data_IF_058705289375
#
_entry.id   IF_058705289375
#
_cell.length_a   1.000
_cell.length_b   1.000
_cell.length_c   1.000
_cell.angle_alpha   90.00
_cell.angle_beta   90.00
_cell.angle_gamma   90.00
#
_symmetry.space_group_name_H-M   'P 1'
#
loop_
_entity.id
_entity.type
_entity.pdbx_description
1 polymer ?
#
# COMPACT_ATOMS: atom_id res chain seq x y z
N UNK A 1 16.49 75.65 -31.59
CA UNK A 1 16.64 75.28 -30.17
C UNK A 1 16.22 73.82 -30.35
N UNK A 2 17.52 73.01 -29.80
CA UNK A 2 16.92 71.72 -28.86
C UNK A 2 16.34 71.55 -28.24
N UNK A 3 15.64 70.49 -28.18
CA UNK A 3 15.26 69.14 -26.81
C UNK A 3 14.86 68.16 -27.56
N UNK A 4 15.89 66.99 -27.08
CA UNK A 4 15.15 65.69 -27.79
C UNK A 4 14.24 65.00 -26.29
N UNK A 5 14.34 64.18 -26.02
CA UNK A 5 13.18 62.68 -26.01
C UNK A 5 12.22 62.28 -25.05
N UNK A 6 11.52 61.73 -25.64
CA UNK A 6 11.12 59.70 -24.84
C UNK A 6 10.18 59.15 -25.34
N UNK A 7 9.88 57.99 -25.37
CA UNK A 7 9.14 57.23 -24.78
C UNK A 7 8.84 56.08 -26.29
N UNK A 8 9.29 55.27 -26.58
CA UNK A 8 9.15 53.84 -26.98
C UNK A 8 7.73 53.36 -26.67
N UNK A 9 7.71 51.46 -26.58
CA UNK A 9 8.00 50.59 -27.66
C UNK A 9 6.96 49.47 -28.35
N UNK A 10 7.22 48.96 -29.12
CA UNK A 10 7.00 47.50 -28.92
C UNK A 10 6.70 46.69 -30.24
N UNK A 11 7.28 46.08 -30.43
CA UNK A 11 7.86 45.25 -31.74
C UNK A 11 6.86 44.05 -31.01
N UNK A 12 5.43 43.45 -31.26
CA UNK A 12 4.73 42.41 -30.91
C UNK A 12 5.24 41.31 -31.64
N UNK A 13 6.60 40.37 -31.09
CA UNK A 13 6.85 39.19 -31.12
C UNK A 13 5.57 38.34 -30.71
N UNK A 14 4.83 37.49 -31.81
CA UNK A 14 3.88 36.64 -31.43
C UNK A 14 4.20 35.39 -30.36
N UNK A 15 3.62 35.33 -29.16
CA UNK A 15 3.63 34.21 -28.65
C UNK A 15 3.43 33.30 -29.38
N UNK A 16 3.64 31.91 -29.55
CA UNK A 16 3.70 30.81 -30.00
C UNK A 16 3.02 30.58 -28.97
N UNK A 17 2.14 29.45 -28.22
CA UNK A 17 1.19 28.46 -27.82
C UNK A 17 2.55 27.29 -27.88
N UNK A 18 3.27 27.60 -26.71
CA UNK A 18 4.25 25.96 -25.86
C UNK A 18 3.17 25.38 -25.49
N UNK A 19 3.14 24.17 -26.19
CA UNK A 19 1.86 23.17 -25.90
C UNK A 19 3.58 22.02 -24.85
N UNK A 20 3.34 22.42 -23.49
CA UNK A 20 3.60 21.81 -22.41
C UNK A 20 2.44 21.06 -22.65
N UNK A 21 2.08 20.01 -23.18
CA UNK A 21 1.09 18.98 -22.26
C UNK A 21 2.11 17.89 -21.86
N UNK A 22 2.68 18.14 -20.44
CA UNK A 22 2.81 16.92 -19.96
C UNK A 22 1.94 16.16 -19.00
N UNK A 23 1.65 15.03 -20.15
CA UNK A 23 1.09 13.97 -19.46
C UNK A 23 0.85 13.82 -18.22
N UNK A 24 0.53 14.42 -17.13
CA UNK A 24 0.34 14.18 -15.81
C UNK A 24 -0.49 12.19 -16.03
N UNK A 25 0.56 11.56 -15.78
CA UNK A 25 -0.22 10.20 -15.66
C UNK A 25 -0.88 10.03 -14.66
N UNK A 26 -2.36 10.66 -14.43
CA UNK A 26 -3.19 10.63 -13.20
C UNK A 26 -2.98 9.00 -13.21
N UNK A 27 -2.28 8.27 -11.91
CA UNK A 27 -2.42 7.32 -11.53
C UNK A 27 -3.65 7.48 -10.35
N UNK A 28 -5.04 6.48 -10.80
CA UNK A 28 -6.10 6.18 -9.94
C UNK A 28 -5.49 6.35 -8.44
N UNK A 29 -5.69 7.91 -7.70
CA UNK A 29 -5.66 7.79 -6.40
C UNK A 29 -5.82 6.72 -5.63
N UNK A 30 -4.75 6.06 -4.52
CA UNK A 30 -5.13 5.17 -4.57
C UNK A 30 -6.21 5.38 -2.75
N UNK A 31 -7.41 5.49 -3.28
CA UNK A 31 -8.55 5.20 -2.41
C UNK A 31 -8.18 3.84 -1.26
N UNK A 32 -7.39 4.77 0.26
CA UNK A 32 -6.92 3.93 1.18
C UNK A 32 -8.53 3.44 2.02
N UNK A 33 -8.96 2.10 1.67
CA UNK A 33 -10.19 1.80 2.15
C UNK A 33 -9.95 2.57 4.21
N UNK A 34 -11.47 3.08 4.19
CA UNK A 34 -11.44 4.09 5.05
C UNK A 34 -12.15 3.57 6.44
N UNK A 35 -12.27 1.94 6.14
CA UNK A 35 -13.11 0.97 7.13
C UNK A 35 -11.58 1.10 8.26
N UNK A 36 -12.26 1.37 9.13
CA UNK A 36 -11.17 1.17 10.75
C UNK A 36 -11.09 -0.41 11.05
N UNK A 37 -9.98 -0.76 10.89
CA UNK A 37 -9.40 -2.31 11.53
C UNK A 37 -8.73 -2.04 12.71
N UNK A 38 -9.60 -3.29 13.41
CA UNK A 38 -9.06 -3.79 15.11
C UNK A 38 -7.82 -5.22 14.68
N UNK A 39 -6.46 -4.67 15.71
CA UNK A 39 -5.24 -5.70 15.78
C UNK A 39 -6.44 -6.48 16.72
N UNK A 40 -5.67 -7.89 16.38
CA UNK A 40 -6.23 -8.77 16.80
C UNK A 40 -4.91 -10.15 16.98
N UNK A 41 -4.53 -10.88 18.31
CA UNK A 41 -3.70 -11.72 18.58
C UNK A 41 -4.06 -13.16 17.79
N UNK A 42 -3.27 -13.48 17.19
CA UNK A 42 -3.67 -14.94 15.92
C UNK A 42 -3.32 -16.15 16.90
N UNK A 43 -1.65 -15.86 17.55
CA UNK A 43 -0.95 -16.53 18.57
C UNK A 43 -1.21 -15.79 19.98
N UNK A 44 -1.94 -16.61 21.28
CA UNK A 44 -2.35 -15.85 22.20
C UNK A 44 -0.85 -15.59 23.03
N UNK A 45 -0.77 -14.41 23.32
CA UNK A 45 0.84 -13.81 24.00
C UNK A 45 1.92 -13.61 22.94
N UNK A 46 1.44 -13.97 22.15
CA UNK A 46 2.52 -13.06 20.88
C UNK A 46 2.09 -11.92 20.34
N UNK A 47 2.51 -10.68 20.21
CA UNK A 47 2.36 -9.47 19.93
C UNK A 47 2.83 -9.09 18.33
N UNK A 48 3.70 -10.05 17.84
CA UNK A 48 4.34 -10.13 16.89
C UNK A 48 3.12 -10.79 15.46
N UNK A 49 2.25 -11.63 15.89
CA UNK A 49 1.84 -12.49 14.92
C UNK A 49 0.13 -12.07 15.40
N UNK A 50 0.19 -10.72 14.90
CA UNK A 50 -1.03 -10.57 14.91
C UNK A 50 -1.63 -9.92 13.71
N UNK A 51 -3.14 -10.07 13.83
CA UNK A 51 -4.09 -9.86 12.56
C UNK A 51 -4.57 -8.41 12.04
N UNK A 52 -5.41 -7.66 11.56
CA UNK A 52 -5.96 -7.01 11.22
C UNK A 52 -7.70 -7.38 10.83
N UNK A 53 -8.93 -7.32 11.80
CA UNK A 53 -10.03 -7.45 10.69
C UNK A 53 -10.74 -6.68 11.10
N UNK A 54 -12.28 -6.08 10.52
CA UNK A 54 -12.91 -4.93 10.49
C UNK A 54 -13.50 -4.50 11.63
N UNK A 55 -13.52 -3.07 12.21
CA UNK A 55 -13.57 -2.97 13.36
C UNK A 55 -15.14 -3.01 13.44
N UNK A 56 -15.78 -2.62 12.30
CA UNK A 56 -18.05 -2.35 12.68
C UNK A 56 -18.15 -3.76 12.82
N UNK A 57 -17.46 -4.66 12.67
CA UNK A 57 -17.66 -6.48 12.58
C UNK A 57 -18.58 -6.72 14.53
N UNK A 58 -19.92 -6.95 13.88
CA UNK A 58 -20.47 -7.39 14.87
C UNK A 58 -19.62 -8.09 16.35
N UNK A 59 -20.29 -8.32 17.34
CA UNK A 59 -19.46 -9.31 18.72
C UNK A 59 -19.02 -10.51 18.58
N UNK A 60 -20.67 -11.32 17.96
CA UNK A 60 -20.45 -12.66 17.30
C UNK A 60 -19.19 -13.29 16.27
N UNK A 61 -19.32 -12.29 15.57
CA UNK A 61 -18.17 -12.53 13.64
C UNK A 61 -17.34 -11.68 14.37
N UNK A 62 -17.14 -10.81 15.12
CA UNK A 62 -15.71 -10.88 15.58
C UNK A 62 -14.70 -12.12 16.65
N UNK A 63 -15.46 -12.80 16.97
CA UNK A 63 -15.26 -13.60 17.80
C UNK A 63 -14.98 -15.18 16.97
N UNK A 64 -16.06 -15.23 16.49
CA UNK A 64 -15.91 -16.41 15.03
C UNK A 64 -14.64 -16.41 14.16
N UNK A 65 -14.61 -15.29 14.06
CA UNK A 65 -13.25 -14.81 12.73
C UNK A 65 -12.25 -14.81 13.66
N UNK A 66 -12.17 -14.48 15.16
CA UNK A 66 -10.75 -14.37 15.43
C UNK A 66 -10.60 -16.45 15.56
N UNK A 67 -11.48 -16.76 16.41
CA UNK A 67 -11.39 -18.38 16.62
C UNK A 67 -10.82 -19.39 15.42
N UNK A 68 -11.33 -18.74 14.18
CA UNK A 68 -11.14 -19.48 12.86
C UNK A 68 -9.77 -19.54 12.68
N UNK A 69 -9.19 -17.83 12.70
CA UNK A 69 -7.93 -17.59 12.35
C UNK A 69 -6.98 -18.15 13.60
N UNK A 70 -7.30 -18.18 15.01
CA UNK A 70 -6.31 -19.07 15.63
C UNK A 70 -6.15 -19.91 15.59
N UNK A 71 -7.38 -21.13 15.02
CA UNK A 71 -7.28 -22.45 15.08
C UNK A 71 -6.57 -22.31 13.77
N UNK A 72 -6.48 -21.66 12.75
CA UNK A 72 -5.69 -22.14 11.92
C UNK A 72 -4.70 -21.19 11.43
N UNK A 73 -3.98 -20.59 12.75
CA UNK A 73 -2.26 -20.00 12.97
C UNK A 73 -1.11 -20.28 11.99
N UNK A 74 -1.38 -22.12 11.92
CA UNK A 74 -0.06 -22.44 11.01
C UNK A 74 -0.35 -22.79 9.62
N UNK A 75 -1.20 -22.27 8.95
CA UNK A 75 -1.15 -22.09 7.59
C UNK A 75 -0.63 -20.48 7.58
N UNK A 76 -0.55 -19.62 8.50
CA UNK A 76 0.20 -18.08 8.01
C UNK A 76 1.36 -18.11 8.22
N UNK A 77 2.04 -17.83 7.39
CA UNK A 77 3.97 -17.84 7.23
C UNK A 77 4.10 -16.33 7.94
N UNK A 78 4.36 -16.22 9.16
CA UNK A 78 4.73 -14.92 9.70
C UNK A 78 5.86 -14.08 9.61
N UNK A 79 6.88 -15.09 9.33
CA UNK A 79 8.56 -14.63 9.05
C UNK A 79 8.75 -15.88 8.24
N UNK A 80 9.66 -15.40 7.57
CA UNK A 80 10.49 -16.19 6.66
C UNK A 80 10.89 -17.73 7.51
N UNK A 81 11.35 -17.91 8.61
CA UNK A 81 11.92 -18.92 9.52
C UNK A 81 10.17 -20.06 9.51
N UNK A 82 9.57 -19.46 9.47
CA UNK A 82 7.93 -19.82 9.48
C UNK A 82 7.95 -20.73 7.89
N UNK A 83 8.24 -20.07 7.41
CA UNK A 83 8.10 -20.49 5.56
C UNK A 83 9.20 -21.81 5.80
N UNK A 84 10.66 -21.34 6.29
CA UNK A 84 11.19 -22.68 6.32
C UNK A 84 10.72 -24.35 7.14
N UNK A 85 10.14 -23.98 7.78
CA UNK A 85 9.19 -25.04 8.70
C UNK A 85 8.28 -25.47 7.97
N UNK A 86 7.53 -25.40 6.78
CA UNK A 86 6.24 -25.42 5.62
C UNK A 86 7.29 -25.96 4.61
N UNK A 87 8.55 -26.02 4.23
CA UNK A 87 9.32 -27.06 3.39
C UNK A 87 9.47 -28.08 3.33
N UNK A 88 8.83 -29.06 2.75
CA UNK A 88 9.15 -30.22 2.78
C UNK A 88 10.17 -30.53 2.65
N UNK A 89 10.78 -31.30 4.11
CA UNK A 89 12.05 -32.01 4.18
C UNK A 89 12.62 -32.82 2.91
N UNK A 90 13.90 -32.05 2.24
CA UNK A 90 14.00 -32.63 1.11
C UNK A 90 14.38 -34.22 1.31
N UNK A 91 13.44 -34.92 0.78
CA UNK A 91 13.61 -36.74 1.16
C UNK A 91 15.16 -37.09 0.43
N UNK A 92 16.06 -37.19 1.54
CA UNK A 92 16.86 -38.01 0.65
C UNK A 92 16.76 -39.19 -0.69
N UNK A 93 16.62 -38.67 -1.79
CA UNK A 93 16.28 -39.57 -3.11
C UNK A 93 17.58 -40.46 -3.05
N UNK A 94 16.82 -41.79 -1.76
CA UNK A 94 17.64 -42.83 -1.70
C UNK A 94 17.48 -43.73 -3.07
N UNK A 95 18.52 -43.31 -4.01
CA UNK A 95 18.52 -44.33 -5.10
C UNK A 95 19.17 -45.50 -4.19
N UNK A 96 19.11 -46.23 -4.75
CA UNK A 96 19.09 -47.92 -4.21
C UNK A 96 18.34 -48.59 -4.85
#
# INVERSE_FOLDING_TARGET
MDDTPDRAPSSKRGKAPERENSEEMETPAKVQPAEELLNIEIIPGNPNKTMRIGSHLGQEAKKEITLCLQRNAAIFVWTLQDLRELTPRSLPITST
#
